data_IF_909907450867
#
_entry.id   IF_909907450867
#
_cell.length_a   1.000
_cell.length_b   1.000
_cell.length_c   1.000
_cell.angle_alpha   90.00
_cell.angle_beta   90.00
_cell.angle_gamma   90.00
#
_symmetry.space_group_name_H-M   'P 1'
#
loop_
_entity.id
_entity.type
_entity.pdbx_description
1 polymer ?
#
# COMPACT_ATOMS: atom_id res chain seq x y z
N UNK A 1 16.23 -13.64 -13.92
CA UNK A 1 17.04 -13.74 -12.74
C UNK A 1 18.61 -13.30 -13.16
N UNK A 2 19.06 -12.14 -12.23
CA UNK A 2 20.41 -11.78 -12.25
C UNK A 2 21.74 -12.59 -12.39
N UNK A 3 22.23 -12.57 -13.18
CA UNK A 3 23.88 -13.50 -12.91
C UNK A 3 24.00 -12.65 -11.65
N UNK A 4 25.34 -12.89 -10.86
CA UNK A 4 26.32 -12.13 -10.05
C UNK A 4 26.52 -11.07 -10.73
N UNK A 5 26.20 -9.44 -10.53
CA UNK A 5 26.48 -8.32 -11.08
C UNK A 5 27.32 -7.52 -9.84
N UNK A 6 28.19 -6.89 -10.23
CA UNK A 6 29.03 -6.30 -9.54
C UNK A 6 28.34 -5.06 -9.22
N UNK A 7 28.47 -4.51 -7.62
CA UNK A 7 28.10 -3.49 -6.80
C UNK A 7 28.57 -2.09 -7.28
N UNK A 8 29.97 -2.10 -7.24
CA UNK A 8 30.48 -1.15 -7.60
C UNK A 8 31.55 -0.98 -8.33
N UNK A 9 31.96 -0.08 -9.33
CA UNK A 9 33.33 0.04 -10.06
C UNK A 9 34.48 -0.34 -9.71
N UNK A 10 35.43 -0.69 -10.19
CA UNK A 10 36.46 -1.57 -10.06
C UNK A 10 37.25 -2.68 -11.00
N UNK A 11 37.94 -4.27 -10.28
CA UNK A 11 39.00 -4.67 -10.88
C UNK A 11 38.40 -5.93 -10.24
N UNK A 12 37.48 -6.61 -10.82
CA UNK A 12 37.55 -8.39 -11.13
C UNK A 12 38.75 -9.02 -10.65
N UNK A 13 38.89 -9.75 -9.41
CA UNK A 13 40.20 -10.55 -9.05
C UNK A 13 39.56 -11.83 -8.25
N UNK A 14 40.54 -12.43 -8.24
CA UNK A 14 40.58 -13.86 -7.48
C UNK A 14 40.77 -13.71 -6.02
N UNK A 15 40.19 -13.81 -5.35
CA UNK A 15 40.05 -13.15 -4.06
C UNK A 15 41.65 -13.82 -3.08
N UNK A 16 41.48 -15.22 -3.38
CA UNK A 16 42.85 -15.79 -2.98
C UNK A 16 44.20 -15.25 -3.63
N UNK A 17 44.09 -14.50 -4.34
CA UNK A 17 45.53 -13.84 -5.17
C UNK A 17 45.60 -12.32 -4.43
N UNK A 18 44.58 -11.77 -3.50
CA UNK A 18 45.25 -10.76 -2.87
C UNK A 18 45.89 -10.82 -1.86
N UNK A 19 47.24 -10.52 -2.49
CA UNK A 19 48.20 -10.38 -1.59
C UNK A 19 48.85 -8.82 -1.28
N UNK A 20 49.04 -8.24 -0.33
CA UNK A 20 49.88 -6.89 0.00
C UNK A 20 51.04 -6.52 -1.11
N UNK A 21 50.92 -5.40 -1.78
CA UNK A 21 51.69 -4.93 -2.82
C UNK A 21 51.89 -5.69 -4.02
N UNK A 22 51.23 -6.86 -4.21
CA UNK A 22 51.32 -7.35 -5.50
C UNK A 22 50.61 -6.39 -6.50
N UNK A 23 50.86 -6.45 -7.62
CA UNK A 23 50.46 -6.50 -9.04
C UNK A 23 49.60 -7.28 -9.86
N UNK A 24 48.46 -6.41 -10.30
CA UNK A 24 47.78 -7.20 -11.01
C UNK A 24 47.23 -7.15 -12.56
N UNK A 25 47.64 -7.95 -13.52
CA UNK A 25 47.85 -7.44 -14.87
C UNK A 25 46.28 -7.25 -15.56
N UNK A 26 46.06 -6.28 -16.19
CA UNK A 26 44.88 -6.02 -16.47
C UNK A 26 44.68 -6.80 -18.02
N UNK A 27 43.14 -7.27 -17.96
CA UNK A 27 43.44 -8.13 -18.93
C UNK A 27 42.14 -7.35 -20.33
N UNK A 28 41.85 -6.59 -19.56
CA UNK A 28 40.63 -5.73 -20.52
C UNK A 28 39.53 -5.33 -19.09
N UNK A 29 38.49 -4.64 -20.26
CA UNK A 29 37.37 -4.54 -19.07
C UNK A 29 36.03 -5.18 -19.84
N UNK A 30 35.32 -5.24 -18.82
CA UNK A 30 33.66 -5.78 -19.04
C UNK A 30 32.22 -4.39 -18.45
N UNK A 31 32.38 -3.93 -19.84
CA UNK A 31 31.16 -2.79 -19.86
C UNK A 31 29.82 -3.76 -19.05
N UNK A 32 28.85 -2.85 -18.37
CA UNK A 32 27.47 -2.67 -17.87
C UNK A 32 26.81 -3.50 -18.87
N UNK A 33 25.99 -4.75 -18.15
CA UNK A 33 25.21 -5.40 -19.79
C UNK A 33 25.94 -6.31 -20.55
N UNK A 34 26.95 -6.41 -20.82
CA UNK A 34 28.28 -6.88 -21.67
C UNK A 34 28.07 -8.53 -20.78
N UNK A 35 28.41 -9.39 -21.55
CA UNK A 35 28.91 -11.11 -21.16
C UNK A 35 30.51 -10.45 -20.93
N UNK A 36 30.73 -11.23 -19.86
CA UNK A 36 32.18 -10.98 -20.18
C UNK A 36 33.01 -12.34 -20.46
N UNK A 37 33.95 -12.06 -21.59
CA UNK A 37 34.58 -12.78 -22.05
C UNK A 37 35.53 -13.34 -21.48
N UNK A 38 36.12 -13.21 -20.39
CA UNK A 38 37.23 -12.80 -19.39
C UNK A 38 37.28 -14.22 -18.49
N UNK A 39 38.51 -15.06 -18.93
CA UNK A 39 38.71 -15.73 -17.44
C UNK A 39 39.73 -15.71 -16.89
N UNK A 40 40.11 -15.17 -15.59
CA UNK A 40 41.42 -14.81 -14.86
C UNK A 40 42.27 -15.69 -14.25
N UNK A 41 43.46 -15.94 -14.26
CA UNK A 41 44.39 -16.66 -13.92
C UNK A 41 44.68 -15.75 -12.03
N UNK A 42 45.40 -16.57 -11.19
CA UNK A 42 46.03 -16.11 -10.08
C UNK A 42 47.07 -14.43 -10.98
N UNK A 43 46.89 -13.44 -10.27
CA UNK A 43 47.33 -12.24 -10.28
C UNK A 43 46.83 -11.19 -11.90
N UNK A 44 45.78 -11.61 -12.78
CA UNK A 44 44.79 -11.26 -13.28
C UNK A 44 43.54 -10.59 -12.78
N UNK A 45 43.36 -9.53 -13.83
CA UNK A 45 42.46 -8.75 -13.19
C UNK A 45 41.46 -8.07 -14.56
N UNK A 46 40.33 -7.89 -14.51
CA UNK A 46 39.44 -7.32 -15.59
C UNK A 46 38.53 -6.15 -14.70
N UNK A 47 38.81 -5.27 -15.89
CA UNK A 47 37.74 -4.09 -15.12
C UNK A 47 36.44 -3.78 -15.37
N UNK A 48 35.79 -3.66 -13.97
CA UNK A 48 33.93 -4.31 -14.26
C UNK A 48 33.76 -2.84 -13.76
N UNK A 49 32.36 -2.88 -14.19
CA UNK A 49 31.63 -1.01 -13.91
C UNK A 49 30.15 -2.08 -12.98
N UNK A 50 29.65 -1.18 -12.57
CA UNK A 50 28.09 -1.53 -12.03
C UNK A 50 27.40 -1.78 -12.87
N UNK A 51 26.81 -2.98 -12.33
CA UNK A 51 25.87 -4.07 -13.51
C UNK A 51 26.48 -4.93 -14.53
N UNK A 52 28.12 -5.02 -14.42
CA UNK A 52 28.32 -5.64 -14.97
C UNK A 52 28.72 -7.20 -14.74
N UNK A 53 29.13 -8.38 -15.15
CA UNK A 53 28.84 -9.80 -15.20
C UNK A 53 30.24 -9.85 -14.40
N UNK A 54 30.32 -10.90 -13.46
CA UNK A 54 31.49 -11.83 -12.97
C UNK A 54 32.48 -12.21 -14.18
N UNK A 55 33.86 -12.29 -14.21
CA UNK A 55 34.40 -12.77 -15.42
C UNK A 55 34.59 -14.09 -14.82
N UNK A 56 35.41 -15.23 -15.34
CA UNK A 56 35.08 -16.37 -14.91
C UNK A 56 36.04 -16.46 -14.25
N UNK A 57 36.16 -17.30 -13.19
CA UNK A 57 36.96 -17.34 -12.22
C UNK A 57 37.18 -16.40 -10.99
N UNK A 58 36.72 -15.38 -11.41
CA UNK A 58 36.69 -13.83 -10.28
C UNK A 58 35.43 -14.46 -9.32
N UNK A 59 35.61 -13.89 -8.24
CA UNK A 59 34.99 -14.00 -7.03
C UNK A 59 34.35 -12.64 -6.07
N UNK A 60 35.60 -11.61 -6.38
CA UNK A 60 35.90 -10.48 -5.33
C UNK A 60 36.42 -9.36 -6.57
N UNK A 61 36.01 -8.39 -6.18
CA UNK A 61 35.87 -6.65 -6.88
C UNK A 61 36.76 -6.05 -5.73
N UNK A 62 37.63 -5.40 -6.21
CA UNK A 62 38.95 -4.77 -5.66
C UNK A 62 37.94 -2.87 -6.12
N UNK A 63 37.34 -2.20 -5.38
CA UNK A 63 36.94 -1.12 -5.80
C UNK A 63 37.90 -0.13 -6.44
N UNK A 64 38.18 0.72 -7.64
CA UNK A 64 38.47 1.52 -7.81
C UNK A 64 39.28 2.61 -7.22
N UNK A 65 38.59 2.69 -5.89
CA UNK A 65 38.97 3.99 -5.15
C UNK A 65 40.35 3.26 -4.11
N UNK A 66 40.28 2.04 -4.16
CA UNK A 66 41.09 1.20 -3.33
C UNK A 66 43.07 0.79 -4.15
N UNK A 67 42.44 1.14 -5.39
CA UNK A 67 43.66 0.79 -6.64
C UNK A 67 44.42 2.18 -7.17
N UNK A 68 45.57 1.70 -7.57
CA UNK A 68 45.85 2.54 -9.13
C UNK A 68 46.56 1.49 -10.48
N UNK A 69 47.06 2.57 -11.15
CA UNK A 69 46.97 2.10 -12.74
C UNK A 69 48.43 2.33 -13.05
N UNK A 70 49.25 1.69 -13.54
CA UNK A 70 50.67 2.02 -13.59
C UNK A 70 50.75 0.81 -14.89
N UNK A 71 51.03 0.94 -16.17
CA UNK A 71 51.50 0.15 -17.44
C UNK A 71 50.76 -1.29 -17.34
N UNK A 72 49.52 -1.35 -17.46
CA UNK A 72 48.61 -1.88 -17.84
C UNK A 72 48.67 -2.64 -16.66
N UNK A 73 48.86 -2.20 -15.54
CA UNK A 73 48.73 -3.08 -14.22
C UNK A 73 48.19 -2.63 -13.42
N UNK A 74 47.11 -2.62 -12.10
CA UNK A 74 46.24 -2.25 -11.05
C UNK A 74 47.43 -3.08 -9.85
N UNK A 75 47.51 -1.89 -9.26
CA UNK A 75 48.04 -1.92 -7.71
C UNK A 75 47.35 -1.76 -6.51
N UNK A 76 47.05 -2.91 -5.46
CA UNK A 76 46.39 -2.85 -4.59
C UNK A 76 47.12 -1.73 -3.45
N UNK A 77 46.10 -0.55 -3.51
CA UNK A 77 46.74 0.42 -2.41
C UNK A 77 46.52 0.30 -0.86
N UNK A 78 45.16 -0.30 -0.85
CA UNK A 78 44.77 -0.88 0.96
C UNK A 78 43.46 -2.67 0.66
N UNK A 79 43.98 -3.42 1.23
CA UNK A 79 43.56 -4.21 1.44
C UNK A 79 42.06 -4.25 2.60
N UNK A 80 41.10 -3.32 2.00
CA UNK A 80 39.68 -3.68 2.36
C UNK A 80 39.25 -5.14 1.75
N UNK A 81 39.03 -6.02 2.69
CA UNK A 81 38.41 -7.40 2.70
C UNK A 81 37.36 -7.61 3.17
N UNK A 82 36.58 -6.40 3.31
CA UNK A 82 35.24 -6.49 4.27
C UNK A 82 33.81 -6.66 3.55
N UNK A 83 33.90 -6.47 2.04
CA UNK A 83 33.06 -6.79 1.52
C UNK A 83 33.38 -7.22 -0.22
N UNK A 84 32.76 -8.31 -0.61
CA UNK A 84 33.49 -8.52 -1.43
C UNK A 84 32.98 -7.52 -3.40
N UNK A 85 31.62 -6.46 -2.79
CA UNK A 85 31.00 -5.90 -3.75
C UNK A 85 30.35 -6.84 -4.81
N UNK A 86 29.74 -7.99 -4.87
CA UNK A 86 29.29 -8.74 -5.73
C UNK A 86 27.79 -8.84 -5.09
N UNK A 87 27.43 -8.73 -6.15
CA UNK A 87 25.59 -9.59 -5.67
C UNK A 87 25.30 -10.74 -5.82
N UNK A 88 25.06 -11.78 -4.96
CA UNK A 88 25.17 -13.15 -5.02
C UNK A 88 23.66 -13.29 -6.05
N UNK A 89 23.38 -14.50 -6.61
CA UNK A 89 21.98 -15.11 -7.35
C UNK A 89 21.18 -14.84 -6.67
N UNK A 90 20.00 -14.77 -6.53
CA UNK A 90 19.31 -14.95 -5.79
C UNK A 90 18.95 -14.17 -4.78
N UNK A 91 19.56 -13.27 -4.30
CA UNK A 91 19.69 -12.25 -3.00
C UNK A 91 18.36 -11.57 -2.81
N UNK A 92 17.67 -11.07 -3.55
CA UNK A 92 16.37 -10.77 -3.40
C UNK A 92 15.64 -11.45 -3.51
N UNK A 93 15.50 -12.67 -4.56
CA UNK A 93 14.03 -13.76 -4.78
C UNK A 93 15.14 -14.55 -5.77
N UNK A 94 14.49 -15.91 -5.24
CA UNK A 94 14.61 -16.94 -5.76
C UNK A 94 13.65 -17.27 -6.96
N UNK A 95 14.08 -17.86 -7.64
CA UNK A 95 12.85 -18.77 -8.95
C UNK A 95 12.11 -19.71 -7.94
N UNK A 96 10.46 -19.18 -8.11
CA UNK A 96 9.68 -20.36 -7.59
C UNK A 96 9.38 -19.75 -6.34
N UNK A 97 10.06 -18.69 -6.37
CA UNK A 97 9.40 -18.12 -4.69
C UNK A 97 8.00 -17.38 -4.51
N UNK A 98 7.17 -18.38 -3.50
CA UNK A 98 6.15 -18.10 -3.69
C UNK A 98 5.80 -16.45 -2.14
N UNK A 99 4.92 -15.79 -2.35
CA UNK A 99 4.83 -14.51 -1.33
C UNK A 99 3.20 -15.10 -1.26
N UNK A 100 3.16 -15.73 -0.19
CA UNK A 100 1.78 -16.35 -0.06
C UNK A 100 0.99 -15.73 1.37
N UNK A 101 2.00 -14.67 2.04
CA UNK A 101 0.82 -13.75 2.96
C UNK A 101 0.86 -12.30 2.39
N UNK A 102 -0.40 -11.68 2.90
CA UNK A 102 -1.07 -10.18 2.41
C UNK A 102 -0.02 -9.20 2.77
N UNK A 103 0.71 -8.86 1.86
CA UNK A 103 1.77 -7.37 1.97
C UNK A 103 0.91 -5.77 1.48
N UNK A 104 1.02 -4.93 2.17
CA UNK A 104 0.31 -3.77 1.51
C UNK A 104 1.98 -3.88 0.48
N UNK A 105 1.18 -3.24 -0.83
CA UNK A 105 2.04 -2.84 -2.25
C UNK A 105 2.07 -1.21 -1.90
N UNK A 106 3.68 -1.05 -1.31
CA UNK A 106 4.26 0.79 -1.15
C UNK A 106 4.88 0.16 -2.32
N UNK A 107 5.92 1.55 -2.06
CA UNK A 107 7.21 1.95 -3.46
C UNK A 107 7.91 1.05 -3.16
N UNK A 108 8.56 0.31 -2.17
CA UNK A 108 9.38 -0.67 -2.41
C UNK A 108 8.91 -1.69 -2.79
N UNK A 109 7.85 -2.80 -2.71
CA UNK A 109 6.88 -3.67 -3.31
C UNK A 109 7.19 -3.47 -4.36
N UNK A 110 6.55 -1.75 -4.87
CA UNK A 110 6.42 -1.94 -6.70
C UNK A 110 7.81 -1.81 -7.41
N UNK A 111 8.89 -1.29 -6.96
CA UNK A 111 10.36 -1.43 -6.97
C UNK A 111 10.61 -2.85 -7.41
N UNK A 112 10.30 -3.90 -6.29
CA UNK A 112 10.71 -5.04 -6.35
C UNK A 112 10.34 -5.80 -7.28
N UNK A 113 8.90 -5.62 -7.47
CA UNK A 113 7.73 -6.39 -8.31
C UNK A 113 8.57 -6.15 -10.20
N UNK A 114 8.91 -4.55 -10.20
CA UNK A 114 8.95 -4.02 -11.41
C UNK A 114 10.47 -4.57 -12.25
N UNK A 115 11.21 -4.78 -10.81
CA UNK A 115 12.62 -5.81 -10.92
C UNK A 115 12.43 -7.10 -11.55
N UNK A 116 11.75 -7.58 -10.88
CA UNK A 116 10.94 -9.28 -11.33
C UNK A 116 10.68 -9.06 -12.96
N UNK A 117 10.31 -8.21 -13.86
CA UNK A 117 9.65 -7.80 -14.72
C UNK A 117 8.17 -8.31 -14.59
N UNK A 118 7.21 -7.93 -13.56
CA UNK A 118 6.39 -9.12 -13.48
C UNK A 118 5.03 -6.98 -13.90
N UNK A 119 4.37 -7.40 -14.61
CA UNK A 119 3.62 -6.05 -14.47
C UNK A 119 1.91 -5.83 -14.12
N UNK A 120 2.10 -7.70 -13.86
CA UNK A 120 0.64 -7.36 -13.30
C UNK A 120 0.65 -8.04 -11.62
N UNK A 121 -0.30 -7.69 -10.98
CA UNK A 121 -0.35 -8.34 -9.82
C UNK A 121 -2.09 -9.15 -9.45
N UNK A 122 -2.24 -9.78 -8.27
CA UNK A 122 -3.27 -9.88 -8.07
C UNK A 122 -3.15 -9.17 -6.79
N UNK A 123 -4.37 -8.09 -6.58
CA UNK A 123 -4.73 -7.39 -5.22
C UNK A 123 -6.20 -7.77 -4.83
N UNK A 124 -5.98 -7.73 -3.76
CA UNK A 124 -7.53 -7.48 -3.29
C UNK A 124 -8.35 -5.71 -3.49
N UNK A 125 -9.63 -6.01 -3.85
CA UNK A 125 -10.47 -5.13 -4.37
C UNK A 125 -10.60 -3.97 -3.14
N UNK A 126 -10.52 -3.31 -3.14
CA UNK A 126 -11.26 -2.12 -2.48
C UNK A 126 -12.98 -1.95 -1.79
N UNK A 127 -12.70 -2.12 -1.12
CA UNK A 127 -14.32 -2.10 -0.41
C UNK A 127 -14.96 -0.58 -0.72
N UNK A 128 -16.03 -1.05 -1.65
CA UNK A 128 -17.07 0.03 -1.77
C UNK A 128 -17.59 0.73 -0.96
N UNK A 129 -17.59 2.29 -0.50
CA UNK A 129 -18.41 2.76 0.59
C UNK A 129 -19.40 4.09 -0.31
N UNK A 130 -20.90 4.14 0.60
CA UNK A 130 -21.64 5.11 0.17
C UNK A 130 -21.36 5.66 1.30
N UNK A 131 -21.89 7.00 1.33
CA UNK A 131 -22.31 7.70 2.70
C UNK A 131 -23.23 8.70 2.12
N UNK A 132 -24.61 8.68 2.59
CA UNK A 132 -25.79 9.21 2.41
C UNK A 132 -26.20 9.65 3.65
N UNK A 133 -25.71 11.66 3.58
CA UNK A 133 -26.33 12.28 4.37
C UNK A 133 -27.56 12.31 4.33
N UNK A 134 -28.08 12.72 5.53
CA UNK A 134 -29.61 12.38 5.76
C UNK A 134 -30.11 13.63 6.57
N UNK A 135 -31.14 14.71 6.87
CA UNK A 135 -31.64 15.63 7.69
C UNK A 135 -32.09 16.61 6.72
N UNK A 136 -33.58 17.22 6.98
CA UNK A 136 -34.48 17.80 6.52
C UNK A 136 -33.76 19.74 6.56
N UNK A 137 -32.90 19.84 7.55
CA UNK A 137 -31.97 21.12 8.12
C UNK A 137 -30.38 20.69 7.22
N UNK A 138 -30.11 19.62 6.53
CA UNK A 138 -29.38 19.38 6.08
C UNK A 138 -28.72 20.20 5.01
N UNK A 139 -27.79 20.95 4.59
CA UNK A 139 -27.71 21.59 3.31
C UNK A 139 -26.07 20.67 2.87
N UNK A 140 -26.12 20.70 1.37
CA UNK A 140 -25.31 20.02 0.59
C UNK A 140 -24.51 21.14 0.73
N UNK A 141 -22.99 20.62 0.64
CA UNK A 141 -21.96 21.75 -0.04
C UNK A 141 -21.43 22.68 -0.91
N UNK A 142 -21.44 23.69 -0.95
CA UNK A 142 -21.54 25.08 -2.05
C UNK A 142 -23.25 25.68 -2.36
N UNK A 143 -24.05 24.82 -1.66
CA UNK A 143 -25.67 25.34 -1.28
C UNK A 143 -26.00 26.34 -0.92
N UNK A 144 -26.85 27.70 -1.07
CA UNK A 144 -27.61 28.99 -0.60
C UNK A 144 -27.81 29.03 0.63
N UNK A 145 -27.18 29.48 1.71
CA UNK A 145 -27.06 29.69 3.00
C UNK A 145 -28.82 29.28 3.49
N UNK A 146 -29.78 28.87 4.23
CA UNK A 146 -30.82 28.65 4.23
C UNK A 146 -30.91 29.36 6.27
N UNK A 147 -32.21 29.65 6.45
CA UNK A 147 -32.76 30.00 8.25
C UNK A 147 -32.53 28.71 8.76
N UNK A 148 -32.31 28.22 9.79
CA UNK A 148 -32.80 26.97 10.68
C UNK A 148 -31.85 25.51 9.83
N UNK A 149 -30.66 25.96 9.27
CA UNK A 149 -30.04 24.83 8.53
C UNK A 149 -28.98 25.31 8.46
N UNK A 150 -27.89 23.67 8.82
CA UNK A 150 -26.78 23.14 8.68
C UNK A 150 -25.88 22.53 7.19
N UNK A 151 -24.31 22.80 7.41
CA UNK A 151 -23.60 22.69 6.02
C UNK A 151 -23.54 21.11 6.54
N UNK A 152 -23.81 20.01 5.63
CA UNK A 152 -23.15 18.66 5.89
C UNK A 152 -21.59 18.58 5.81
N UNK A 153 -20.80 18.64 6.90
CA UNK A 153 -19.53 18.53 7.31
C UNK A 153 -18.80 17.07 7.44
N UNK A 154 -19.57 16.31 8.18
CA UNK A 154 -19.24 14.86 8.77
C UNK A 154 -18.95 13.89 7.11
N UNK A 155 -19.48 13.98 6.34
CA UNK A 155 -19.31 13.14 4.80
C UNK A 155 -18.13 13.32 4.70
N UNK A 156 -17.62 14.62 4.57
CA UNK A 156 -16.35 14.27 3.77
C UNK A 156 -15.17 13.98 4.53
N UNK A 157 -15.00 14.76 5.82
CA UNK A 157 -13.97 14.26 6.95
C UNK A 157 -14.27 12.42 6.95
N UNK A 158 -15.45 11.73 7.25
CA UNK A 158 -15.45 10.64 6.98
C UNK A 158 -14.86 9.77 5.75
N UNK A 159 -15.25 10.29 4.41
CA UNK A 159 -14.87 9.68 3.21
C UNK A 159 -13.42 9.68 3.25
N UNK A 160 -12.47 10.97 3.60
CA UNK A 160 -11.07 11.47 3.79
C UNK A 160 -10.32 9.71 4.45
N UNK A 161 -11.31 10.04 5.99
CA UNK A 161 -10.84 8.66 6.65
C UNK A 161 -10.68 7.39 5.77
N UNK A 162 -11.78 6.99 5.82
CA UNK A 162 -12.01 5.43 4.74
C UNK A 162 -11.29 5.60 3.40
N UNK A 163 -10.65 6.74 2.69
CA UNK A 163 -9.87 6.65 1.47
C UNK A 163 -8.39 6.52 2.24
N UNK A 164 -7.86 7.40 3.08
CA UNK A 164 -7.04 6.57 3.44
C UNK A 164 -6.50 5.29 4.09
N UNK A 165 -7.61 4.77 4.68
CA UNK A 165 -7.55 3.39 4.83
C UNK A 165 -7.44 2.13 3.70
N UNK A 166 -7.89 2.54 2.30
CA UNK A 166 -8.01 1.81 1.56
C UNK A 166 -9.39 1.55 0.74
N UNK A 167 -10.58 2.35 1.30
CA UNK A 167 -11.76 2.23 0.73
C UNK A 167 -11.97 3.01 -0.55
N UNK A 168 -12.95 2.65 -1.28
CA UNK A 168 -13.40 3.72 -2.43
C UNK A 168 -14.64 4.23 -1.90
N UNK A 169 -14.47 5.52 -0.98
CA UNK A 169 -15.99 5.90 -0.98
C UNK A 169 -16.34 6.80 -1.75
N UNK A 170 -17.75 7.47 -1.75
CA UNK A 170 -18.48 7.88 -2.55
C UNK A 170 -19.54 8.80 -1.25
N UNK A 171 -19.95 9.89 -2.04
CA UNK A 171 -20.44 11.08 -0.85
C UNK A 171 -22.16 11.15 -1.78
N UNK A 172 -23.13 10.49 -1.50
CA UNK A 172 -24.76 10.74 -2.12
C UNK A 172 -25.18 11.59 -2.47
N UNK A 173 -26.14 12.19 -2.97
CA UNK A 173 -26.77 13.33 -2.38
C UNK A 173 -27.25 13.72 -1.07
N UNK A 174 -27.68 14.96 -0.50
CA UNK A 174 -28.52 14.54 0.65
C UNK A 174 -30.16 14.39 0.70
N UNK A 175 -30.00 13.32 1.75
CA UNK A 175 -31.56 12.71 1.87
C UNK A 175 -32.37 13.32 2.45
N UNK A 176 -32.94 13.81 2.02
CA UNK A 176 -34.37 14.24 3.51
C UNK A 176 -34.77 12.71 4.33
N UNK A 177 -35.44 13.05 5.31
CA UNK A 177 -35.59 12.17 6.19
C UNK A 177 -36.98 11.50 5.96
N UNK A 178 -37.61 11.09 4.73
CA UNK A 178 -38.50 10.55 4.20
C UNK A 178 -38.25 8.80 3.98
N UNK A 179 -39.75 7.94 3.90
CA UNK A 179 -39.14 6.92 3.76
C UNK A 179 -38.83 6.78 2.08
N UNK A 180 -39.45 7.68 1.03
CA UNK A 180 -39.39 7.67 -0.14
C UNK A 180 -37.79 7.60 -0.69
N UNK A 181 -37.79 8.86 -0.10
CA UNK A 181 -36.16 9.65 -0.50
C UNK A 181 -34.82 8.88 0.30
N UNK A 182 -35.16 8.39 1.51
CA UNK A 182 -33.96 6.91 1.96
C UNK A 182 -34.30 5.82 0.77
N UNK A 183 -35.54 5.32 0.60
CA UNK A 183 -35.88 4.23 -0.55
C UNK A 183 -34.55 4.27 -1.55
N UNK A 184 -35.08 5.09 -2.61
CA UNK A 184 -34.30 6.29 -3.43
C UNK A 184 -32.62 6.56 -3.34
N UNK A 185 -32.32 6.46 -2.45
CA UNK A 185 -30.85 6.79 -2.00
C UNK A 185 -30.44 5.39 -1.64
N UNK A 186 -31.19 4.51 -1.39
CA UNK A 186 -30.59 3.33 -0.87
C UNK A 186 -30.48 2.40 -2.11
N UNK A 187 -31.79 2.49 -3.15
CA UNK A 187 -31.31 2.16 -4.66
C UNK A 187 -30.10 2.60 -5.65
N UNK A 188 -29.71 3.60 -4.88
CA UNK A 188 -28.67 4.31 -5.85
C UNK A 188 -27.48 4.32 -5.19
N UNK A 189 -27.14 2.97 -4.17
CA UNK A 189 -25.77 2.37 -3.65
C UNK A 189 -25.69 0.94 -4.02
N UNK A 190 -26.55 0.94 -5.22
CA UNK A 190 -26.03 -0.65 -5.71
C UNK A 190 -24.73 -1.50 -5.84
N UNK A 191 -23.21 -0.75 -6.04
CA UNK A 191 -22.37 -0.88 -5.89
C UNK A 191 -21.75 -1.22 -4.69
N UNK A 192 -22.13 -0.64 -3.79
CA UNK A 192 -21.39 -0.22 -2.51
C UNK A 192 -21.59 -1.39 -1.86
N UNK A 193 -20.89 -1.72 -1.10
CA UNK A 193 -20.90 -3.07 0.08
C UNK A 193 -21.09 -2.62 1.38
N UNK A 194 -21.04 -1.46 2.17
CA UNK A 194 -21.17 -0.57 2.74
C UNK A 194 -21.76 0.71 2.72
N UNK A 195 -22.90 0.95 3.61
CA UNK A 195 -23.79 2.09 3.66
C UNK A 195 -23.37 2.64 4.44
N UNK A 196 -23.03 3.89 4.84
CA UNK A 196 -23.57 4.82 6.20
C UNK A 196 -24.70 5.50 5.64
N UNK A 197 -25.28 6.06 6.97
CA UNK A 197 -26.44 6.79 7.02
C UNK A 197 -25.97 7.92 7.48
N UNK A 198 -25.81 8.67 7.80
CA UNK A 198 -25.35 10.26 9.33
C UNK A 198 -27.00 10.73 9.23
N UNK A 199 -27.28 11.23 10.43
CA UNK A 199 -28.48 11.71 10.91
C UNK A 199 -29.30 10.92 10.91
N UNK A 200 -30.70 11.20 11.33
CA UNK A 200 -31.68 10.14 11.87
C UNK A 200 -31.69 9.38 12.82
N UNK A 201 -31.23 9.75 13.86
CA UNK A 201 -31.21 8.45 14.83
C UNK A 201 -31.01 9.33 16.17
N UNK A 202 -31.47 10.49 16.29
CA UNK A 202 -32.16 11.22 17.65
C UNK A 202 -33.10 10.58 18.50
N UNK A 203 -32.84 11.00 19.36
CA UNK A 203 -33.56 10.48 20.72
C UNK A 203 -35.37 10.24 20.33
N UNK A 204 -35.91 11.55 19.26
CA UNK A 204 -37.51 11.95 19.10
C UNK A 204 -37.38 11.14 17.44
N UNK A 205 -36.56 10.68 16.56
CA UNK A 205 -36.74 10.05 15.46
C UNK A 205 -36.56 8.51 15.33
N UNK A 206 -36.37 7.97 16.48
CA UNK A 206 -35.75 6.53 16.63
C UNK A 206 -36.64 5.92 16.11
N UNK A 207 -38.20 5.65 16.20
CA UNK A 207 -38.91 4.83 16.30
C UNK A 207 -38.94 5.03 14.41
N UNK A 208 -38.88 6.13 13.74
CA UNK A 208 -38.75 6.49 12.36
C UNK A 208 -37.99 5.74 11.57
N UNK A 209 -36.44 5.65 12.26
CA UNK A 209 -35.57 5.11 11.27
C UNK A 209 -35.73 2.99 11.71
N UNK A 210 -36.07 3.05 12.82
CA UNK A 210 -36.78 1.62 12.72
C UNK A 210 -37.78 1.28 11.89
N UNK A 211 -38.67 1.96 11.70
CA UNK A 211 -40.04 1.67 11.26
C UNK A 211 -40.09 1.80 9.81
N UNK A 212 -38.88 2.94 9.03
CA UNK A 212 -38.31 2.58 7.23
C UNK A 212 -37.25 1.46 7.07
N UNK A 213 -36.22 1.20 8.55
CA UNK A 213 -35.44 -0.06 7.94
C UNK A 213 -36.73 -1.44 8.13
N UNK A 214 -37.49 -1.32 8.49
CA UNK A 214 -38.26 -2.55 8.50
C UNK A 214 -39.31 -2.78 7.62
N UNK A 215 -39.60 -1.63 6.72
CA UNK A 215 -40.23 -1.58 5.93
C UNK A 215 -39.63 -1.91 4.82
N UNK A 216 -38.19 -1.05 4.16
CA UNK A 216 -36.94 -1.35 3.54
C UNK A 216 -36.50 -2.80 3.23
N UNK A 217 -36.64 -3.88 4.78
CA UNK A 217 -36.33 -4.84 4.42
C UNK A 217 -34.55 -4.86 5.00
N UNK A 218 -34.05 -4.10 6.04
CA UNK A 218 -32.85 -4.31 6.42
C UNK A 218 -33.06 -4.64 7.99
N UNK A 219 -32.34 -5.65 8.01
CA UNK A 219 -32.06 -6.35 9.33
C UNK A 219 -31.53 -5.91 10.36
N UNK A 220 -31.73 -5.54 11.06
CA UNK A 220 -31.29 -4.69 13.00
C UNK A 220 -30.20 -5.76 13.21
N UNK A 221 -28.96 -5.48 13.00
CA UNK A 221 -27.71 -6.63 13.75
C UNK A 221 -27.50 -5.84 15.13
N UNK A 222 -27.10 -4.65 15.47
CA UNK A 222 -27.01 -4.08 16.40
C UNK A 222 -28.43 -3.18 16.56
N UNK A 223 -28.34 -2.56 17.92
CA UNK A 223 -29.46 -1.62 17.71
C UNK A 223 -28.41 -0.46 19.57
N UNK A 224 -28.23 0.10 18.97
CA UNK A 224 -27.23 1.17 20.04
C UNK A 224 -26.00 0.60 21.18
N UNK A 225 -25.26 0.81 21.31
CA UNK A 225 -23.81 0.43 22.07
C UNK A 225 -23.47 1.80 23.33
N UNK A 226 -23.46 1.00 24.20
CA UNK A 226 -22.88 1.78 25.68
C UNK A 226 -21.40 2.74 25.35
N UNK A 227 -21.69 3.26 24.50
CA UNK A 227 -20.37 4.41 24.10
C UNK A 227 -20.52 5.61 24.18
N UNK A 228 -19.56 6.53 24.56
CA UNK A 228 -19.86 8.05 24.44
C UNK A 228 -18.42 8.78 24.24
N UNK A 229 -18.53 9.10 23.35
CA UNK A 229 -19.73 9.70 22.27
C UNK A 229 -19.50 8.69 21.29
N UNK A 230 -21.23 8.58 20.55
CA UNK A 230 -21.38 7.60 19.75
C UNK A 230 -22.79 6.53 20.27
N UNK A 231 -22.82 6.46 20.85
CA UNK A 231 -24.53 5.67 21.82
C UNK A 231 -25.32 4.92 20.88
N UNK A 232 -25.96 6.09 20.21
CA UNK A 232 -27.24 5.78 19.45
C UNK A 232 -26.96 5.15 17.92
N UNK A 233 -25.98 4.32 17.37
CA UNK A 233 -25.19 3.80 16.50
C UNK A 233 -26.24 2.54 16.44
N UNK A 234 -26.66 2.64 14.69
CA UNK A 234 -27.45 1.46 14.58
C UNK A 234 -26.33 0.53 13.28
N UNK A 235 -26.26 -0.75 13.43
CA UNK A 235 -25.78 -1.88 12.12
C UNK A 235 -27.35 -2.49 11.67
N UNK A 236 -27.13 -2.52 10.47
CA UNK A 236 -27.77 -3.70 9.91
C UNK A 236 -27.65 -4.38 8.47
N UNK A 237 -28.00 -4.94 7.97
CA UNK A 237 -27.96 -5.79 6.88
C UNK A 237 -29.13 -5.26 6.00
N UNK A 238 -28.54 -4.97 4.75
CA UNK A 238 -29.62 -4.89 3.28
C UNK A 238 -28.96 -6.18 2.60
N UNK A 239 -29.28 -7.57 2.58
CA UNK A 239 -28.77 -8.19 1.88
C UNK A 239 -27.48 -8.61 1.98
N UNK A 240 -26.50 -8.32 0.92
CA UNK A 240 -25.35 -8.44 1.30
C UNK A 240 -24.43 -7.37 2.03
N UNK A 241 -25.22 -5.94 1.70
CA UNK A 241 -24.66 -5.03 2.06
C UNK A 241 -24.79 -4.90 3.98
N UNK A 242 -24.03 -4.00 4.88
CA UNK A 242 -23.94 -3.84 5.86
C UNK A 242 -24.60 -1.95 5.43
N UNK A 243 -25.63 -2.05 6.91
CA UNK A 243 -25.57 -0.57 6.65
C UNK A 243 -25.06 0.10 8.03
N UNK A 244 -24.66 1.24 8.31
CA UNK A 244 -24.72 1.78 9.74
C UNK A 244 -24.78 3.21 9.77
N UNK A 245 -25.71 3.38 10.63
CA UNK A 245 -26.65 4.04 11.31
C UNK A 245 -25.91 5.01 12.03
N UNK A 246 -25.09 6.59 11.56
CA UNK A 246 -24.25 6.89 12.65
C UNK A 246 -25.24 8.48 12.96
N UNK A 247 -24.61 9.00 14.21
CA UNK A 247 -25.46 9.64 14.64
C UNK A 247 -24.87 11.12 13.71
N UNK A 248 -25.64 12.12 13.80
CA UNK A 248 -25.49 13.36 13.20
C UNK A 248 -24.07 14.31 13.69
N UNK A 249 -24.14 14.14 15.05
CA UNK A 249 -22.61 15.27 15.28
C UNK A 249 -21.59 14.40 14.62
N UNK A 250 -20.53 15.75 14.20
CA UNK A 250 -19.71 14.94 13.81
C UNK A 250 -18.33 14.03 14.24
N UNK A 251 -17.96 14.57 15.56
CA UNK A 251 -17.59 13.71 16.71
C UNK A 251 -17.78 12.46 16.94
N UNK A 252 -19.27 12.52 16.95
CA UNK A 252 -19.58 10.55 17.40
C UNK A 252 -19.66 10.17 16.21
N UNK A 253 -19.66 10.47 14.80
CA UNK A 253 -20.00 10.29 13.68
C UNK A 253 -18.50 9.68 13.01
N UNK A 254 -17.46 10.60 13.33
CA UNK A 254 -16.39 10.32 13.28
C UNK A 254 -15.90 8.88 14.48
N UNK A 255 -16.10 9.21 15.51
CA UNK A 255 -15.69 8.33 16.28
C UNK A 255 -16.33 7.00 16.06
N UNK A 256 -17.09 6.61 15.85
CA UNK A 256 -17.77 5.46 15.46
C UNK A 256 -17.24 5.06 14.41
N UNK A 257 -17.18 5.52 13.14
CA UNK A 257 -16.43 5.39 11.86
C UNK A 257 -14.96 4.64 12.23
N UNK A 258 -14.05 5.41 12.80
CA UNK A 258 -12.98 4.55 13.56
C UNK A 258 -13.25 3.66 14.06
N UNK A 259 -14.33 3.24 15.24
CA UNK A 259 -14.31 1.93 15.80
C UNK A 259 -14.64 0.72 14.93
N UNK A 260 -15.58 1.13 14.33
CA UNK A 260 -16.39 0.02 13.80
C UNK A 260 -16.19 0.02 12.02
N UNK A 261 -16.37 1.05 11.83
CA UNK A 261 -15.77 0.57 10.23
C UNK A 261 -14.86 0.63 9.54
N UNK A 262 -13.72 1.25 10.46
CA UNK A 262 -12.36 1.24 9.62
C UNK A 262 -12.18 0.12 10.04
N UNK A 263 -12.35 -0.94 11.30
CA UNK A 263 -12.00 -1.99 11.70
C UNK A 263 -12.10 -3.01 10.86
N UNK A 264 -13.45 -2.88 10.04
CA UNK A 264 -14.59 -3.91 9.30
C UNK A 264 -13.75 -3.67 7.85
N UNK A 265 -12.73 -2.24 7.44
CA UNK A 265 -12.45 -2.01 5.94
C UNK A 265 -10.50 -2.89 6.01
N UNK A 266 -10.35 -2.72 7.41
CA UNK A 266 -8.69 -2.93 7.72
C UNK A 266 -8.96 -5.14 7.34
N UNK A 267 -9.85 -5.73 7.77
CA UNK A 267 -10.30 -6.77 7.66
C UNK A 267 -10.36 -7.72 6.29
N UNK A 268 -11.65 -6.62 5.53
CA UNK A 268 -11.68 -6.83 4.10
C UNK A 268 -10.41 -7.00 3.73
N UNK A 269 -9.47 -5.82 3.74
CA UNK A 269 -8.41 -5.74 3.16
C UNK A 269 -7.43 -6.80 3.77
N UNK A 270 -7.89 -7.39 4.58
CA UNK A 270 -6.86 -8.40 5.33
C UNK A 270 -5.10 -7.57 6.01
N UNK A 271 -5.88 -6.75 6.06
CA UNK A 271 -4.78 -5.73 7.01
C UNK A 271 -5.18 -6.16 8.75
N UNK A 272 -3.57 -6.54 8.81
CA UNK A 272 -3.93 -6.69 10.33
C UNK A 272 -3.88 -5.44 11.03
N UNK A 273 -4.89 -5.69 12.07
CA UNK A 273 -4.95 -5.11 13.26
C UNK A 273 -3.34 -5.26 13.86
N UNK A 274 -2.54 -4.07 14.12
CA UNK A 274 -1.88 -4.14 14.98
C UNK A 274 -2.55 -3.17 16.72
#
# INVERSE_FOLDING_TARGET
QRQMCIRDSGFAVKKSSLVKNKRFRILGETPAGAKSGYTIKPYECVRVYTGSRMPKNADFVVIQENTSIEDNFMNLETNDEKSPYVRKKGLDFNKGQVIDHPMIIDFKLISALASLNLEKVSVIKKPKVCIIPTGNEVLALGSKPRKNSIYSSSPYGIKSLLDEEGAETTIAPVCRDTLADISCALENTKDSQIIITLGGVSKGNYDLVRKYYGKLGIKILVDGIPIKPGKPIIIGQLGKKLIFCLPGNPISSIVCTRLFIVTLIRKMLKKYLK
#
